data_IF_027644478679
#
_entry.id   IF_027644478679
#
_cell.length_a   1.000
_cell.length_b   1.000
_cell.length_c   1.000
_cell.angle_alpha   90.00
_cell.angle_beta   90.00
_cell.angle_gamma   90.00
#
_symmetry.space_group_name_H-M   'P 1'
#
loop_
_entity.id
_entity.type
_entity.pdbx_description
1 polymer ?
#
# COMPACT_ATOMS: atom_id res chain seq x y z
N UNK A 1 -36.34 -12.36 31.98
CA UNK A 1 -36.52 -12.76 30.48
C UNK A 1 -34.75 -12.15 30.38
N UNK A 2 -33.76 -12.99 29.96
CA UNK A 2 -32.31 -12.83 29.52
C UNK A 2 -31.94 -12.52 28.14
N UNK A 3 -31.62 -11.53 28.62
CA UNK A 3 -31.19 -10.81 26.80
C UNK A 3 -29.60 -11.60 27.07
N UNK A 4 -29.72 -12.12 26.31
CA UNK A 4 -27.83 -12.73 26.13
C UNK A 4 -27.14 -11.50 25.06
N UNK A 5 -26.48 -11.04 25.97
CA UNK A 5 -25.15 -10.18 25.08
C UNK A 5 -24.66 -11.28 24.63
N UNK A 6 -24.75 -11.27 23.11
CA UNK A 6 -24.01 -12.23 22.05
C UNK A 6 -22.44 -11.61 22.20
N UNK A 7 -21.44 -12.16 22.89
CA UNK A 7 -20.35 -11.63 22.79
C UNK A 7 -19.56 -12.08 21.10
N UNK A 8 -19.78 -11.13 20.45
CA UNK A 8 -18.62 -11.75 19.10
C UNK A 8 -17.31 -11.50 19.21
N UNK A 9 -17.10 -12.49 19.90
CA UNK A 9 -15.43 -12.88 19.66
C UNK A 9 -14.47 -12.69 18.49
N UNK A 10 -14.61 -11.47 17.51
CA UNK A 10 -13.89 -11.37 16.36
C UNK A 10 -12.59 -11.99 16.48
N UNK A 11 -12.84 -12.96 16.16
CA UNK A 11 -11.44 -14.41 15.42
C UNK A 11 -10.84 -13.37 14.76
N UNK A 12 -9.35 -12.67 15.64
CA UNK A 12 -8.61 -12.62 14.57
C UNK A 12 -7.63 -13.84 13.91
N UNK A 13 -7.88 -14.33 13.25
CA UNK A 13 -7.97 -15.26 12.56
C UNK A 13 -6.84 -14.62 11.52
N UNK A 14 -5.69 -13.66 11.30
CA UNK A 14 -4.70 -13.91 10.04
C UNK A 14 -3.99 -15.14 9.86
N UNK A 15 -4.63 -15.99 9.45
CA UNK A 15 -4.06 -16.82 8.16
C UNK A 15 -4.86 -16.36 6.70
N UNK A 16 -3.97 -15.67 5.74
CA UNK A 16 -3.59 -16.51 4.49
C UNK A 16 -3.02 -15.16 3.77
N UNK A 17 -1.51 -15.35 3.47
CA UNK A 17 -0.69 -14.92 2.53
C UNK A 17 -1.10 -15.57 1.21
N UNK A 18 -2.40 -15.15 0.15
CA UNK A 18 -3.06 -15.49 -0.65
C UNK A 18 -3.20 -15.06 -1.44
N UNK A 19 -2.26 -14.15 -2.48
CA UNK A 19 -2.42 -12.74 -3.20
C UNK A 19 -3.00 -11.65 -2.99
N UNK A 20 -2.33 -10.72 -3.00
CA UNK A 20 -2.41 -9.24 -2.64
C UNK A 20 -4.18 -8.88 -3.19
N UNK A 21 -4.77 -8.95 -1.80
CA UNK A 21 -5.80 -8.14 -2.27
C UNK A 21 -6.08 -6.87 -2.74
N UNK A 22 -7.19 -6.58 -4.07
CA UNK A 22 -7.08 -5.24 -4.82
C UNK A 22 -5.85 -3.99 -3.81
N UNK A 23 -5.05 -3.61 -4.16
CA UNK A 23 -4.10 -2.56 -3.44
C UNK A 23 -2.80 -2.57 -2.37
N UNK A 24 -2.90 -4.23 -2.24
CA UNK A 24 -1.39 -4.41 -1.47
C UNK A 24 -0.14 -5.13 -1.92
N UNK A 25 0.92 -4.35 -2.06
CA UNK A 25 1.87 -5.21 -2.67
C UNK A 25 2.72 -6.04 -1.78
N UNK A 26 3.89 -5.99 -2.00
CA UNK A 26 5.31 -6.84 -1.42
C UNK A 26 5.23 -6.86 0.48
N UNK A 27 5.31 -7.41 1.00
CA UNK A 27 5.32 -7.43 2.86
C UNK A 27 6.03 -8.22 3.36
N UNK A 28 6.71 -7.88 4.46
CA UNK A 28 7.00 -8.91 5.59
C UNK A 28 6.26 -8.42 6.80
N UNK A 29 5.59 -9.64 7.57
CA UNK A 29 5.20 -9.80 8.72
C UNK A 29 5.51 -10.87 9.66
N UNK A 30 5.70 -9.55 11.11
CA UNK A 30 5.52 -11.06 12.32
C UNK A 30 4.83 -11.27 13.37
N UNK A 31 4.24 -11.58 13.72
CA UNK A 31 3.20 -11.55 14.90
C UNK A 31 2.05 -12.86 14.73
N UNK A 32 0.83 -12.73 15.44
CA UNK A 32 0.32 -12.47 16.54
C UNK A 32 1.68 -12.49 17.77
N UNK A 33 2.56 -11.67 18.71
CA UNK A 33 2.65 -12.32 19.94
C UNK A 33 2.03 -13.43 21.00
N UNK A 34 2.93 -13.50 21.43
CA UNK A 34 2.24 -15.04 22.86
C UNK A 34 1.28 -13.76 23.42
N UNK A 35 -0.11 -14.96 23.99
CA UNK A 35 -0.94 -14.02 24.55
C UNK A 35 -0.08 -13.63 26.00
N UNK A 36 -0.76 -12.16 26.46
CA UNK A 36 0.17 -10.98 27.48
C UNK A 36 1.62 -10.89 27.31
N UNK A 37 1.98 -10.85 26.12
CA UNK A 37 3.19 -10.21 25.08
C UNK A 37 2.76 -9.50 24.33
N UNK A 38 3.70 -8.14 24.20
CA UNK A 38 3.76 -6.74 23.17
C UNK A 38 4.56 -6.84 22.21
N UNK A 39 5.00 -5.60 21.43
CA UNK A 39 5.84 -5.18 21.25
C UNK A 39 5.77 -3.97 21.48
N UNK A 40 7.13 -3.94 22.89
CA UNK A 40 7.43 -2.20 22.94
C UNK A 40 8.42 -1.19 22.39
N UNK A 41 9.14 -1.78 21.51
CA UNK A 41 9.27 -1.03 20.75
C UNK A 41 9.67 -1.63 19.77
N UNK A 42 9.86 -0.90 18.72
CA UNK A 42 9.93 -1.35 16.95
C UNK A 42 10.64 -0.07 16.13
N UNK A 43 11.79 -0.65 15.72
CA UNK A 43 12.60 0.58 14.73
C UNK A 43 12.16 -0.43 13.53
N UNK A 44 12.42 0.73 12.14
CA UNK A 44 13.12 0.15 10.85
C UNK A 44 13.32 1.90 10.04
N UNK A 45 14.27 1.24 9.00
CA UNK A 45 14.63 2.21 8.20
C UNK A 45 14.42 2.38 6.39
N UNK A 46 13.46 2.92 6.22
CA UNK A 46 13.50 2.80 4.90
C UNK A 46 14.63 3.58 3.88
N UNK A 47 15.49 2.92 3.03
CA UNK A 47 16.14 3.64 2.32
C UNK A 47 15.23 4.12 0.76
N UNK A 48 14.80 5.29 0.98
CA UNK A 48 13.67 6.21 0.37
C UNK A 48 14.08 5.26 -1.60
N UNK A 49 13.17 4.64 -2.28
CA UNK A 49 13.62 4.23 -3.07
C UNK A 49 13.46 5.66 -4.32
N UNK A 50 13.47 5.22 -5.82
CA UNK A 50 12.78 5.47 -6.94
C UNK A 50 11.31 5.94 -6.66
N UNK A 51 10.78 6.92 -7.36
CA UNK A 51 9.35 6.74 -7.42
C UNK A 51 8.75 5.71 -7.88
N UNK A 52 7.86 5.21 -7.56
CA UNK A 52 7.03 4.51 -8.58
C UNK A 52 7.10 5.07 -10.39
N UNK A 53 6.83 4.44 -11.29
CA UNK A 53 6.08 4.72 -12.44
C UNK A 53 5.33 4.28 -13.28
N UNK A 54 4.46 5.08 -14.16
CA UNK A 54 4.32 6.16 -13.40
C UNK A 54 3.93 6.70 -11.95
N UNK A 55 4.57 8.05 -11.92
CA UNK A 55 3.95 8.20 -10.39
C UNK A 55 3.12 8.86 -10.29
N UNK A 56 1.67 8.80 -9.85
CA UNK A 56 0.24 9.16 -10.12
C UNK A 56 -0.57 8.56 -8.84
N UNK A 57 -0.82 7.27 -9.10
CA UNK A 57 -1.51 6.51 -7.59
C UNK A 57 -0.84 7.05 -6.12
N UNK A 58 -1.56 7.13 -5.02
CA UNK A 58 -0.97 7.22 -3.73
C UNK A 58 -0.81 5.95 -2.95
N UNK A 59 0.86 5.91 -3.83
CA UNK A 59 1.25 4.62 -3.46
C UNK A 59 1.95 4.98 -1.96
N UNK A 60 1.91 4.01 -0.47
CA UNK A 60 2.12 4.24 0.81
C UNK A 60 3.33 3.22 1.18
N UNK A 61 4.26 3.21 1.48
CA UNK A 61 5.40 2.47 1.68
C UNK A 61 5.28 2.54 3.26
N UNK A 62 5.57 1.26 4.19
CA UNK A 62 5.23 1.45 5.78
C UNK A 62 5.68 0.39 6.51
N UNK A 63 6.38 1.04 7.70
CA UNK A 63 6.14 -0.11 8.70
C UNK A 63 5.38 0.14 9.83
N UNK A 64 4.37 -0.58 10.42
CA UNK A 64 3.80 -0.65 11.77
C UNK A 64 3.14 -1.96 12.58
N UNK A 65 2.59 -1.32 13.70
CA UNK A 65 1.98 -2.23 14.29
C UNK A 65 0.69 -2.12 14.38
N UNK A 66 0.27 -3.89 14.22
CA UNK A 66 -1.22 -4.16 14.70
C UNK A 66 -1.51 -4.01 16.45
N UNK A 67 -3.04 -3.49 16.46
CA UNK A 67 -2.69 -3.82 18.15
C UNK A 67 -4.02 -4.33 18.63
N UNK A 68 -3.90 -4.16 20.23
CA UNK A 68 -4.94 -5.09 20.74
C UNK A 68 -6.48 -4.38 20.62
N UNK A 69 -6.29 -2.99 20.40
CA UNK A 69 -7.58 -2.09 20.05
C UNK A 69 -8.22 -2.33 19.03
N UNK A 70 -7.12 -3.01 17.90
CA UNK A 70 -7.97 -3.29 16.61
C UNK A 70 -7.34 -1.75 15.81
N UNK A 71 -6.80 -0.75 15.92
CA UNK A 71 -6.29 0.04 14.95
C UNK A 71 -4.54 -0.44 14.78
N UNK A 72 -3.74 0.42 13.63
CA UNK A 72 -3.10 -0.14 13.11
C UNK A 72 -1.95 1.45 13.57
N UNK A 73 -1.34 1.51 14.24
CA UNK A 73 0.37 2.01 14.50
C UNK A 73 0.83 2.31 12.88
N UNK A 74 1.15 3.21 12.56
CA UNK A 74 1.60 3.10 11.19
C UNK A 74 2.29 4.70 10.78
N UNK A 75 3.85 5.13 10.43
CA UNK A 75 4.22 5.65 9.97
C UNK A 75 4.66 5.24 8.13
N UNK A 76 3.91 6.39 7.26
CA UNK A 76 4.04 6.34 5.70
C UNK A 76 5.20 7.54 5.36
N UNK A 77 5.58 6.62 3.96
CA UNK A 77 6.36 7.11 3.21
C UNK A 77 5.51 7.17 1.85
N UNK A 78 4.89 8.25 1.05
CA UNK A 78 3.73 8.40 0.18
C UNK A 78 4.39 8.52 -1.04
N UNK A 79 3.88 8.28 -1.91
CA UNK A 79 4.37 8.66 -3.63
C UNK A 79 2.98 9.12 -4.32
N UNK A 80 2.85 10.26 -4.67
CA UNK A 80 1.74 10.58 -5.45
C UNK A 80 2.16 11.57 -6.46
N UNK A 81 1.09 11.91 -7.45
CA UNK A 81 1.77 13.17 -8.45
C UNK A 81 0.37 13.91 -8.68
N UNK A 82 -0.25 14.24 -7.65
CA UNK A 82 -1.77 15.27 -7.33
C UNK A 82 -2.39 15.46 -6.23
N UNK A 83 -2.73 16.39 -6.20
CA UNK A 83 -3.84 17.30 -5.09
C UNK A 83 -4.13 16.13 -3.86
N UNK A 84 -3.25 15.11 -3.32
CA UNK A 84 -4.57 14.12 -3.21
C UNK A 84 -4.09 13.70 -1.59
N UNK A 85 -2.80 14.42 -1.37
CA UNK A 85 -2.78 14.77 0.46
C UNK A 85 -2.00 15.83 1.09
N UNK A 86 -2.32 16.54 1.77
CA UNK A 86 -2.67 17.55 1.99
C UNK A 86 -1.43 18.21 3.25
N UNK A 87 -0.28 18.27 2.87
CA UNK A 87 0.95 18.40 3.57
C UNK A 87 1.96 19.07 2.77
N UNK A 88 2.58 17.66 2.32
CA UNK A 88 3.64 17.55 0.78
C UNK A 88 3.49 18.78 -0.37
N UNK A 89 2.38 18.78 -0.52
CA UNK A 89 1.67 19.25 -2.11
C UNK A 89 2.17 18.67 -3.09
N UNK A 90 2.58 18.91 -4.15
CA UNK A 90 2.85 18.03 -5.50
C UNK A 90 4.06 17.46 -5.84
N UNK A 91 3.83 15.73 -5.80
CA UNK A 91 5.50 15.06 -5.36
C UNK A 91 5.77 15.13 -7.09
N UNK A 92 7.17 15.57 -7.55
CA UNK A 92 7.68 15.10 -8.70
C UNK A 92 9.13 14.61 -8.62
N UNK A 93 9.27 13.45 -8.56
CA UNK A 93 10.56 12.46 -7.98
C UNK A 93 10.52 12.31 -6.74
N UNK A 94 9.93 13.52 -5.36
CA UNK A 94 9.97 12.89 -4.08
C UNK A 94 8.68 12.17 -3.63
N UNK A 95 8.81 12.26 -2.16
CA UNK A 95 8.14 11.02 -1.31
C UNK A 95 8.03 12.24 -0.31
N UNK A 96 7.23 11.58 0.15
CA UNK A 96 6.40 12.80 1.66
C UNK A 96 6.01 11.36 3.11
N UNK A 97 7.00 11.94 3.96
CA UNK A 97 7.29 11.02 5.29
C UNK A 97 6.32 11.53 6.67
N UNK A 98 5.89 10.40 7.14
CA UNK A 98 4.99 11.36 8.22
C UNK A 98 4.73 10.10 9.46
N UNK A 99 4.45 10.50 10.58
CA UNK A 99 4.32 9.25 11.70
C UNK A 99 2.39 9.24 11.54
N UNK A 100 1.99 8.12 11.61
CA UNK A 100 0.19 7.77 11.56
C UNK A 100 0.28 6.65 12.55
N UNK A 101 -1.36 7.08 12.48
CA UNK A 101 -2.05 6.05 13.06
C UNK A 101 -3.29 5.82 11.94
N UNK A 102 -3.74 4.44 11.77
CA UNK A 102 -5.26 3.78 11.16
C UNK A 102 -6.03 3.71 12.42
N UNK A 103 -6.94 4.76 12.66
CA UNK A 103 -8.16 4.42 14.58
C UNK A 103 -9.24 4.21 13.74
N UNK A 104 -10.25 3.96 14.25
CA UNK A 104 -11.57 3.66 13.81
C UNK A 104 -12.30 4.60 13.26
N UNK A 105 -11.48 6.11 13.84
CA UNK A 105 -12.15 7.41 12.44
C UNK A 105 -11.42 8.22 11.84
N UNK A 106 -10.76 6.76 10.94
CA UNK A 106 -10.14 7.28 10.08
C UNK A 106 -8.30 7.37 10.16
N UNK A 107 -7.63 7.25 8.97
CA UNK A 107 -6.12 8.20 9.40
C UNK A 107 -5.89 9.46 10.08
N UNK A 108 -4.91 9.17 11.07
CA UNK A 108 -4.01 10.42 12.30
C UNK A 108 -2.82 10.60 12.01
N UNK A 109 -2.18 11.56 12.42
CA UNK A 109 -0.99 11.85 12.48
C UNK A 109 -0.46 12.88 12.46
N UNK A 110 0.77 13.44 12.81
CA UNK A 110 1.89 14.19 12.29
C UNK A 110 1.79 15.45 11.68
N UNK A 111 2.96 15.87 11.20
CA UNK A 111 3.82 16.78 10.51
C UNK A 111 4.31 15.78 9.18
N UNK A 112 3.18 16.18 7.82
CA UNK A 112 3.78 15.67 6.82
C UNK A 112 5.55 16.49 6.12
N UNK A 113 6.88 15.83 5.66
CA UNK A 113 7.66 16.54 5.70
C UNK A 113 8.18 15.56 4.28
N UNK A 114 8.60 16.36 3.42
CA UNK A 114 9.05 15.74 2.20
C UNK A 114 10.64 15.15 2.59
N UNK A 115 10.61 13.92 1.72
CA UNK A 115 11.39 13.07 1.93
C UNK A 115 11.94 12.83 0.14
N UNK A 116 13.75 12.11 -0.16
CA UNK A 116 14.12 12.61 -1.33
C UNK A 116 14.76 10.72 -1.55
N UNK A 117 14.68 10.48 -2.87
CA UNK A 117 15.66 9.54 -3.04
C UNK A 117 16.65 9.26 -2.36
N UNK A 118 16.85 7.97 -1.96
CA UNK A 118 18.22 8.05 -1.05
C UNK A 118 18.14 8.27 0.79
N UNK A 119 17.34 8.72 0.98
CA UNK A 119 16.96 9.48 1.97
C UNK A 119 17.03 8.36 2.77
N UNK A 120 17.28 8.50 4.42
CA UNK A 120 17.01 7.02 5.44
C UNK A 120 15.74 7.79 6.02
N UNK A 121 15.03 7.34 5.91
CA UNK A 121 13.70 7.38 6.84
C UNK A 121 13.48 6.29 7.49
N UNK A 122 14.28 6.70 8.91
CA UNK A 122 13.56 6.00 10.34
C UNK A 122 12.19 6.06 10.88
N UNK A 123 11.34 5.13 10.88
CA UNK A 123 10.60 4.84 11.19
C UNK A 123 10.42 4.08 13.12
N UNK A 124 9.90 4.91 13.69
CA UNK A 124 10.07 4.65 15.17
C UNK A 124 8.95 4.50 16.35
N UNK A 125 8.83 3.15 16.79
CA UNK A 125 7.82 3.53 17.78
C UNK A 125 7.75 3.01 19.04
N UNK A 126 7.54 3.81 20.39
CA UNK A 126 7.60 3.59 21.42
C UNK A 126 6.96 3.31 22.41
N UNK A 127 6.11 2.33 23.25
CA UNK A 127 5.36 2.49 24.27
C UNK A 127 5.94 3.05 25.56
N UNK A 128 4.70 4.08 26.10
CA UNK A 128 5.11 4.56 26.86
C UNK A 128 4.52 4.08 28.29
N UNK A 129 4.96 3.55 29.20
CA UNK A 129 4.05 3.43 30.32
C UNK A 129 3.87 4.23 31.09
N UNK A 130 3.99 5.50 31.30
CA UNK A 130 3.05 6.59 32.19
C UNK A 130 1.90 6.66 31.22
N UNK A 131 1.91 6.78 29.90
CA UNK A 131 0.37 6.97 29.40
C UNK A 131 -0.14 5.97 28.76
N UNK A 132 0.32 5.18 28.28
CA UNK A 132 -0.16 3.62 27.77
C UNK A 132 -0.27 4.14 26.69
N UNK A 133 0.51 4.80 25.95
CA UNK A 133 0.67 4.99 24.43
C UNK A 133 1.56 4.59 23.77
N UNK A 134 1.81 4.84 22.15
CA UNK A 134 2.59 4.58 21.66
C UNK A 134 3.75 6.11 20.92
N UNK A 135 4.50 6.12 21.60
CA UNK A 135 4.69 7.58 21.17
C UNK A 135 5.78 7.22 19.78
N UNK A 136 5.66 8.16 18.22
CA UNK A 136 5.90 7.60 17.05
C UNK A 136 7.21 8.97 17.15
N UNK A 137 8.17 8.49 16.07
CA UNK A 137 8.93 9.12 15.73
C UNK A 137 9.31 9.15 14.01
N UNK A 138 9.35 10.28 13.20
CA UNK A 138 9.67 9.64 11.57
C UNK A 138 11.13 10.73 11.95
N UNK A 139 11.84 10.02 11.44
CA UNK A 139 13.28 10.64 11.30
C UNK A 139 14.35 10.49 9.83
N UNK A 140 14.25 11.61 9.51
CA UNK A 140 15.22 11.71 8.03
C UNK A 140 16.51 12.40 8.12
N UNK A 141 17.61 11.26 7.77
CA UNK A 141 18.68 11.41 8.08
C UNK A 141 19.31 11.90 8.98
N UNK A 142 18.54 10.65 10.24
CA UNK A 142 18.82 10.85 12.05
C UNK A 142 18.03 12.26 12.50
N UNK A 143 17.58 13.19 11.55
CA UNK A 143 16.83 14.41 12.13
C UNK A 143 15.14 14.35 12.21
N UNK A 144 14.59 14.25 14.03
CA UNK A 144 13.45 13.94 13.98
C UNK A 144 12.28 15.10 12.94
N UNK A 145 11.29 14.97 12.49
CA UNK A 145 10.90 15.60 11.46
C UNK A 145 9.53 15.64 11.33
N UNK A 146 8.98 14.65 12.45
CA UNK A 146 7.69 14.34 12.51
C UNK A 146 7.16 13.49 13.93
N UNK A 147 6.50 13.68 15.03
CA UNK A 147 5.89 12.63 16.31
C UNK A 147 4.34 12.96 16.14
N UNK A 148 4.17 11.55 16.65
CA UNK A 148 3.04 12.20 16.85
C UNK A 148 2.56 10.47 18.29
N UNK A 149 1.41 10.53 18.91
CA UNK A 149 1.57 9.53 20.28
C UNK A 149 -0.05 9.10 19.82
N UNK A 150 0.12 7.81 19.97
CA UNK A 150 -1.43 6.90 19.68
C UNK A 150 -1.85 6.24 21.18
N UNK A 151 -3.02 6.37 21.97
CA UNK A 151 -3.79 5.65 22.40
C UNK A 151 -4.02 4.44 21.81
N UNK A 152 -3.77 3.17 22.04
CA UNK A 152 -4.44 1.90 20.67
C UNK A 152 -3.67 0.64 21.71
N UNK A 153 -3.59 0.12 23.21
CA UNK A 153 -3.44 -0.71 23.59
C UNK A 153 -2.23 -1.49 23.56
N UNK A 154 -2.10 -2.68 23.06
CA UNK A 154 -0.68 -3.05 22.98
C UNK A 154 -0.73 -3.63 21.81
N UNK A 155 0.55 -3.21 20.93
CA UNK A 155 1.33 -3.54 19.63
C UNK A 155 1.55 -5.68 19.47
N UNK A 156 0.74 -5.86 18.87
CA UNK A 156 0.35 -7.76 18.78
C UNK A 156 1.11 -8.09 17.48
N UNK A 157 1.72 -7.60 16.81
CA UNK A 157 2.48 -7.78 15.50
C UNK A 157 3.29 -6.33 14.45
N UNK A 158 4.02 -6.76 14.19
CA UNK A 158 4.54 -5.85 13.37
C UNK A 158 5.14 -6.49 11.82
N UNK A 159 5.31 -5.30 11.13
CA UNK A 159 5.11 -5.71 9.67
C UNK A 159 5.62 -4.47 8.31
N UNK A 160 6.07 -4.69 7.44
CA UNK A 160 6.20 -3.70 6.00
C UNK A 160 5.26 -4.18 5.21
N UNK A 161 4.39 -2.79 4.44
CA UNK A 161 4.03 -3.55 3.42
C UNK A 161 4.09 -2.11 2.38
N UNK A 162 3.81 -2.27 1.38
CA UNK A 162 3.65 -1.75 0.15
C UNK A 162 2.26 -1.66 -0.37
N UNK A 163 1.38 -0.43 -0.10
CA UNK A 163 -0.23 -0.25 -0.42
C UNK A 163 -0.24 0.88 -1.23
N UNK A 164 -1.24 0.58 -2.50
CA UNK A 164 -1.25 1.65 -3.48
C UNK A 164 -3.04 1.58 -3.20
N UNK A 165 -4.10 2.95 -3.00
CA UNK A 165 -4.30 3.56 -2.81
C UNK A 165 -5.66 2.97 -3.80
N UNK A 166 -6.53 2.34 -3.03
CA UNK A 166 -7.65 2.12 -4.47
C UNK A 166 -9.05 2.49 -3.96
N UNK A 167 -8.98 3.35 -3.08
CA UNK A 167 -10.28 4.09 -2.82
C UNK A 167 -10.41 5.27 -4.12
N UNK A 168 -11.97 5.45 -4.39
CA UNK A 168 -12.06 6.50 -5.35
C UNK A 168 -11.76 7.95 -4.81
N UNK A 169 -10.95 8.83 -5.99
CA UNK A 169 -10.27 9.13 -6.75
C UNK A 169 -9.01 7.95 -6.57
N UNK A 170 -8.99 6.70 -7.46
CA UNK A 170 -8.05 5.79 -7.49
C UNK A 170 -7.16 6.01 -8.73
N UNK A 171 -6.03 5.89 -8.75
CA UNK A 171 -4.85 5.90 -9.94
C UNK A 171 -4.31 4.69 -9.29
N UNK A 172 -4.08 3.52 -10.72
CA UNK A 172 -2.92 2.28 -10.24
C UNK A 172 -1.16 3.30 -9.73
N UNK A 173 -0.65 2.79 -8.65
CA UNK A 173 0.48 3.00 -8.21
C UNK A 173 1.55 3.01 -9.34
N UNK A 174 1.47 2.32 -10.37
CA UNK A 174 2.58 1.51 -11.44
C UNK A 174 3.76 0.95 -10.87
N UNK A 175 4.86 0.77 -11.42
CA UNK A 175 6.11 -0.33 -11.40
C UNK A 175 6.53 0.53 -9.59
N UNK A 176 6.45 -0.15 -8.49
CA UNK A 176 7.48 0.43 -7.41
C UNK A 176 8.82 -0.45 -7.39
N UNK A 177 9.58 0.10 -7.70
CA UNK A 177 11.14 -0.48 -7.66
C UNK A 177 11.37 -1.42 -6.18
N UNK A 178 12.41 -2.06 -6.25
CA UNK A 178 12.95 -2.77 -5.32
C UNK A 178 13.20 -1.64 -4.68
N UNK A 179 13.19 -2.06 -3.14
CA UNK A 179 13.63 -1.10 -1.74
C UNK A 179 13.79 -2.35 -0.42
N UNK A 180 14.09 -1.39 0.58
CA UNK A 180 14.57 -2.05 1.33
C UNK A 180 14.36 -1.40 2.99
N UNK A 181 14.67 -2.03 3.78
CA UNK A 181 14.08 -1.85 5.07
C UNK A 181 15.42 -2.13 6.03
N UNK A 182 16.06 -0.94 6.59
CA UNK A 182 17.49 -1.30 7.15
C UNK A 182 17.85 -1.15 8.76
N UNK A 183 18.35 -1.52 9.36
CA UNK A 183 18.42 -1.47 10.96
C UNK A 183 16.83 -1.69 11.57
N UNK A 184 16.30 -2.62 11.30
CA UNK A 184 15.04 -3.36 11.90
C UNK A 184 15.61 -3.74 13.22
N UNK A 185 14.71 -3.13 14.20
CA UNK A 185 15.08 -3.61 15.56
C UNK A 185 13.57 -3.87 16.13
N UNK A 186 12.77 -5.12 17.28
CA UNK A 186 11.65 -5.04 17.88
C UNK A 186 12.40 -5.57 19.25
N UNK A 187 12.06 -5.06 20.09
CA UNK A 187 12.07 -5.25 21.76
C UNK A 187 10.80 -5.56 22.11
N UNK A 188 10.39 -7.27 22.22
CA UNK A 188 9.42 -7.31 23.27
C UNK A 188 9.27 -7.32 24.60
N UNK A 189 8.09 -7.32 24.90
CA UNK A 189 7.58 -7.04 26.82
C UNK A 189 8.72 -8.09 27.46
N UNK A 190 8.04 -9.01 27.04
CA UNK A 190 8.90 -10.56 27.73
C UNK A 190 9.49 -11.56 26.38
N UNK A 191 10.91 -12.06 26.52
CA UNK A 191 11.44 -12.94 25.75
C UNK A 191 10.68 -13.88 25.15
N UNK A 192 10.61 -14.06 24.24
CA UNK A 192 9.46 -15.15 23.15
C UNK A 192 10.19 -15.73 21.92
N UNK A 193 11.35 -17.21 22.36
CA UNK A 193 12.17 -18.09 21.14
C UNK A 193 11.90 -17.95 20.18
N UNK A 194 10.16 -18.32 20.12
CA UNK A 194 9.86 -18.87 18.85
C UNK A 194 8.54 -17.77 18.47
N UNK A 195 8.80 -16.63 18.33
CA UNK A 195 8.49 -15.54 17.81
C UNK A 195 8.53 -15.62 16.23
N UNK A 196 9.66 -16.00 15.93
CA UNK A 196 10.41 -16.54 14.24
C UNK A 196 9.25 -16.89 13.68
N UNK A 197 8.25 -18.16 14.48
CA UNK A 197 7.21 -19.28 14.08
C UNK A 197 6.22 -18.26 13.01
N UNK A 198 6.09 -16.95 13.52
CA UNK A 198 4.99 -15.97 12.99
C UNK A 198 4.82 -15.16 11.46
N UNK A 199 6.67 -15.49 11.39
CA UNK A 199 7.22 -14.95 10.19
C UNK A 199 6.30 -14.65 9.07
N UNK A 200 5.60 -13.88 8.65
CA UNK A 200 5.52 -14.21 7.10
C UNK A 200 5.91 -13.22 6.00
N UNK A 201 5.94 -13.43 5.00
CA UNK A 201 7.03 -13.24 3.59
C UNK A 201 6.08 -13.21 2.27
N UNK A 202 5.45 -11.96 1.31
CA UNK A 202 5.54 -11.42 0.15
C UNK A 202 6.08 -11.07 -0.76
N UNK A 203 7.06 -11.57 -1.53
CA UNK A 203 7.96 -10.51 -2.32
C UNK A 203 8.80 -9.95 -1.69
N UNK A 204 9.10 -10.60 0.08
CA UNK A 204 10.27 -9.90 0.48
C UNK A 204 11.15 -11.25 1.03
N UNK A 205 12.52 -10.42 1.01
CA UNK A 205 13.55 -11.22 1.60
C UNK A 205 13.99 -10.61 2.96
N UNK A 206 15.31 -11.65 3.49
CA UNK A 206 15.56 -11.55 4.77
C UNK A 206 14.59 -12.03 5.73
N UNK A 207 15.45 -12.21 7.25
CA UNK A 207 14.35 -12.44 8.32
C UNK A 207 15.11 -11.47 9.50
N UNK A 208 14.31 -11.42 10.75
CA UNK A 208 14.80 -10.97 11.71
C UNK A 208 15.57 -12.30 12.84
N UNK A 209 16.40 -11.70 13.97
CA UNK A 209 17.39 -13.22 14.37
C UNK A 209 17.20 -12.35 15.66
N UNK A 210 17.00 -13.25 16.93
CA UNK A 210 17.72 -13.01 18.07
C UNK A 210 18.86 -13.63 18.86
N UNK A 211 19.44 -12.39 19.64
CA UNK A 211 20.52 -13.47 20.15
C UNK A 211 20.56 -13.42 21.76
N UNK A 212 19.34 -12.84 22.31
CA UNK A 212 19.01 -12.54 23.85
C UNK A 212 17.85 -13.53 24.51
N UNK A 213 16.99 -14.66 23.57
CA UNK A 213 16.24 -15.37 24.06
C UNK A 213 14.82 -15.07 23.55
N UNK A 214 14.58 -13.94 22.67
CA UNK A 214 13.54 -13.96 22.20
C UNK A 214 12.75 -12.60 22.43
N UNK A 215 14.08 -11.52 23.15
CA UNK A 215 13.44 -10.73 23.61
C UNK A 215 14.02 -9.18 23.01
N UNK A 216 14.37 -9.00 22.09
CA UNK A 216 14.93 -8.42 20.82
C UNK A 216 15.35 -9.25 19.64
N UNK A 217 14.66 -8.56 18.55
CA UNK A 217 14.48 -9.45 17.11
C UNK A 217 15.06 -8.15 16.10
N UNK A 218 16.30 -8.12 15.61
CA UNK A 218 17.09 -7.69 14.90
C UNK A 218 17.17 -8.24 13.27
N UNK A 219 17.12 -7.32 12.14
CA UNK A 219 17.67 -7.67 10.83
C UNK A 219 18.46 -6.35 10.39
N UNK A 220 19.25 -6.86 10.05
CA UNK A 220 20.33 -5.91 8.85
C UNK A 220 19.34 -5.01 7.81
N UNK A 221 18.80 -5.87 7.19
CA UNK A 221 18.29 -5.77 5.77
C UNK A 221 17.08 -6.93 5.45
N UNK A 222 15.90 -6.10 5.34
CA UNK A 222 14.86 -6.66 4.59
C UNK A 222 15.11 -5.99 3.42
N UNK A 223 14.84 -7.18 2.26
CA UNK A 223 14.68 -6.42 0.90
C UNK A 223 13.11 -6.21 0.46
N UNK A 224 12.50 -5.69 -0.44
CA UNK A 224 11.46 -5.85 -0.88
C UNK A 224 11.92 -5.55 -2.32
N UNK A 225 11.14 -7.17 -2.94
CA UNK A 225 11.24 -6.89 -4.68
C UNK A 225 10.60 -6.06 -5.69
N UNK A 226 10.69 -6.07 -6.44
CA UNK A 226 9.83 -4.60 -7.18
C UNK A 226 8.61 -5.09 -7.66
N UNK A 227 7.50 -4.69 -7.60
CA UNK A 227 5.90 -4.89 -7.56
C UNK A 227 5.02 -3.99 -8.43
N UNK A 228 4.45 -4.72 -9.50
CA UNK A 228 3.78 -3.91 -10.87
C UNK A 228 1.95 -3.63 -10.20
N UNK A 229 1.59 -2.35 -9.95
CA UNK A 229 0.23 -2.13 -9.59
C UNK A 229 -0.76 -2.02 -10.83
N UNK A 230 0.28 -2.17 -12.07
CA UNK A 230 -0.75 -2.00 -13.46
C UNK A 230 -1.21 -3.37 -13.41
N UNK A 231 -2.32 -3.78 -14.04
CA UNK A 231 -3.35 -4.54 -14.36
C UNK A 231 -2.49 -5.64 -15.04
N UNK A 232 -2.43 -7.02 -15.23
CA UNK A 232 -1.95 -8.09 -15.89
C UNK A 232 -2.86 -8.93 -16.45
N UNK A 233 -2.45 -9.05 -17.95
CA UNK A 233 -3.41 -10.43 -18.18
C UNK A 233 -2.61 -11.30 -18.57
N UNK A 234 -2.99 -12.50 -18.43
CA UNK A 234 -4.86 -13.01 -18.30
C UNK A 234 -5.38 -12.83 -16.42
N UNK A 235 -4.76 -12.50 -15.84
CA UNK A 235 -4.93 -13.02 -14.20
C UNK A 235 -5.91 -11.79 -13.55
N UNK A 236 -5.60 -10.45 -14.01
CA UNK A 236 -6.53 -9.37 -13.72
C UNK A 236 -7.73 -9.48 -14.57
N UNK A 237 -8.57 -10.33 -15.36
CA UNK A 237 -9.31 -10.43 -16.32
C UNK A 237 -10.69 -9.84 -15.37
N UNK A 238 -11.27 -8.34 -15.92
CA UNK A 238 -12.38 -8.20 -15.18
C UNK A 238 -11.80 -6.89 -13.79
N UNK A 239 -11.36 -6.75 -13.99
CA UNK A 239 -10.21 -5.81 -12.77
C UNK A 239 -10.81 -4.41 -13.19
N UNK A 240 -11.48 -3.24 -12.22
CA UNK A 240 -12.03 -2.45 -12.28
C UNK A 240 -11.04 -1.12 -11.98
N UNK A 241 -10.93 -0.37 -13.37
CA UNK A 241 -9.99 0.76 -13.12
C UNK A 241 -10.77 2.13 -13.13
N UNK A 242 -10.68 2.86 -11.81
CA UNK A 242 -11.25 4.23 -11.83
C UNK A 242 -10.22 5.45 -12.38
N UNK A 243 -10.62 6.07 -12.47
CA UNK A 243 -10.20 7.64 -13.42
C UNK A 243 -9.96 8.48 -12.25
N UNK A 244 -9.74 9.30 -12.10
CA UNK A 244 -8.99 10.54 -11.39
C UNK A 244 -10.67 11.30 -11.09
N UNK A 245 -11.44 11.83 -12.51
CA UNK A 245 -12.37 11.98 -12.51
C UNK A 245 -13.53 11.12 -11.93
N UNK A 246 -13.37 9.91 -11.12
CA UNK A 246 -15.00 8.80 -10.60
C UNK A 246 -15.08 7.77 -11.76
N UNK A 247 -14.62 7.66 -13.01
CA UNK A 247 -15.37 7.25 -13.76
C UNK A 247 -14.71 5.79 -13.84
N UNK A 248 -15.18 4.78 -13.94
CA UNK A 248 -15.26 2.88 -13.56
C UNK A 248 -14.91 2.61 -15.25
N UNK A 249 -13.79 1.80 -15.38
CA UNK A 249 -13.54 0.99 -16.56
C UNK A 249 -13.53 -0.64 -15.73
N UNK A 250 -14.16 -1.27 -16.52
CA UNK A 250 -13.83 -2.90 -16.07
C UNK A 250 -13.03 -2.90 -17.41
N UNK A 251 -11.64 -4.03 -17.07
CA UNK A 251 -10.70 -4.55 -17.76
C UNK A 251 -11.29 -5.76 -18.65
N UNK A 252 -11.15 -6.01 -19.71
CA UNK A 252 -11.23 -7.95 -20.47
C UNK A 252 -10.31 -8.28 -21.03
N UNK A 253 -9.22 -8.88 -20.99
CA UNK A 253 -8.32 -9.64 -21.43
C UNK A 253 -8.39 -10.40 -22.74
N UNK A 254 -8.09 -10.22 -23.36
CA UNK A 254 -7.74 -10.95 -25.09
C UNK A 254 -9.22 -10.06 -25.90
N UNK A 255 -9.39 -8.99 -25.43
CA UNK A 255 -10.72 -8.36 -26.18
C UNK A 255 -10.41 -7.02 -26.46
N UNK A 256 -10.80 -7.30 -27.72
CA UNK A 256 -10.76 -5.74 -28.75
C UNK A 256 -12.70 -5.19 -28.82
N UNK A 257 -12.61 -3.77 -29.30
CA UNK A 257 -13.13 -3.31 -30.14
C UNK A 257 -13.20 -2.62 -31.27
N UNK A 258 -13.99 -3.67 -32.31
CA UNK A 258 -14.15 -3.00 -33.59
C UNK A 258 -14.64 -1.78 -34.11
N UNK A 259 -14.76 -1.26 -34.93
CA UNK A 259 -16.02 -0.18 -35.52
C UNK A 259 -15.84 0.82 -34.65
N UNK A 260 -16.68 2.62 -34.68
CA UNK A 260 -16.39 3.31 -33.79
C UNK A 260 -15.51 4.50 -33.15
N UNK A 261 -14.22 3.99 -34.14
CA UNK A 261 -13.03 4.83 -33.79
C UNK A 261 -13.16 6.16 -33.41
N UNK A 262 -12.99 6.48 -32.42
CA UNK A 262 -12.61 7.95 -32.29
C UNK A 262 -11.32 8.43 -32.16
N UNK A 263 -10.44 7.70 -31.76
CA UNK A 263 -8.60 7.94 -31.70
C UNK A 263 -7.87 7.07 -31.06
N UNK A 264 -6.37 7.35 -31.72
CA UNK A 264 -5.44 6.35 -31.51
C UNK A 264 -3.85 6.97 -31.16
N UNK A 265 -3.45 6.70 -30.25
CA UNK A 265 -2.11 7.19 -29.20
C UNK A 265 -1.47 6.03 -28.88
N UNK A 266 -0.18 6.42 -28.86
CA UNK A 266 0.93 5.40 -28.26
C UNK A 266 0.70 5.97 -26.68
N UNK A 267 0.37 4.81 -25.69
CA UNK A 267 0.11 5.04 -24.29
C UNK A 267 0.89 4.28 -23.53
N UNK A 268 1.63 3.97 -22.67
CA UNK A 268 2.20 2.77 -21.94
C UNK A 268 1.44 1.99 -20.96
N UNK A 269 0.17 2.25 -20.92
CA UNK A 269 -0.51 1.50 -20.39
C UNK A 269 -2.31 0.87 -20.52
N UNK A 270 -2.87 0.46 -19.71
CA UNK A 270 -4.62 -0.07 -20.17
C UNK A 270 -4.70 1.22 -19.41
N UNK A 271 -4.07 1.53 -18.22
CA UNK A 271 -4.95 2.74 -17.26
C UNK A 271 -4.99 4.60 -17.92
N UNK A 272 -3.86 4.56 -18.47
CA UNK A 272 -3.72 5.78 -19.59
C UNK A 272 -4.66 5.80 -20.79
N UNK A 273 -5.02 4.68 -20.98
CA UNK A 273 -5.75 3.91 -22.40
C UNK A 273 -7.25 5.07 -21.38
N UNK A 274 -7.93 4.05 -20.39
CA UNK A 274 -9.34 3.97 -19.77
C UNK A 274 -9.11 5.58 -19.49
N UNK A 275 -8.14 6.68 -19.22
CA UNK A 275 -8.03 8.18 -18.78
C UNK A 275 -8.54 8.59 -20.22
N UNK A 276 -7.69 8.25 -21.13
CA UNK A 276 -7.81 9.28 -22.36
C UNK A 276 -9.21 9.23 -22.98
N UNK A 277 -9.50 7.57 -22.95
CA UNK A 277 -11.21 7.37 -23.41
C UNK A 277 -12.38 8.35 -21.69
N UNK A 278 -11.52 8.35 -20.60
CA UNK A 278 -12.75 9.57 -19.92
C UNK A 278 -12.89 10.91 -20.71
N UNK A 279 -11.33 11.42 -20.93
CA UNK A 279 -11.40 12.85 -20.81
C UNK A 279 -11.99 12.86 -22.71
N UNK A 280 -12.44 11.99 -23.46
CA UNK A 280 -12.44 11.86 -24.77
C UNK A 280 -14.22 12.03 -25.02
N UNK A 281 -15.09 12.97 -25.57
CA UNK A 281 -16.35 13.02 -25.33
C UNK A 281 -16.84 11.62 -26.23
N UNK A 282 -17.88 10.84 -25.78
CA UNK A 282 -17.98 9.72 -26.68
C UNK A 282 -17.43 8.60 -26.75
N UNK A 283 -16.43 8.80 -25.72
CA UNK A 283 -15.61 7.30 -25.49
C UNK A 283 -16.48 6.43 -24.41
N UNK A 284 -16.35 5.14 -24.73
CA UNK A 284 -17.07 4.00 -24.08
C UNK A 284 -15.96 3.12 -24.10
N UNK A 285 -15.45 2.71 -24.99
CA UNK A 285 -14.35 1.56 -24.73
C UNK A 285 -12.73 1.91 -25.19
N UNK A 286 -12.06 1.40 -24.29
CA UNK A 286 -10.23 1.85 -24.93
C UNK A 286 -9.77 0.71 -25.22
N UNK A 287 -9.02 0.18 -26.05
CA UNK A 287 -8.77 -0.68 -26.24
C UNK A 287 -6.74 -0.75 -25.99
N UNK A 288 -5.99 -1.46 -25.60
CA UNK A 288 -4.34 -1.26 -25.73
C UNK A 288 -4.13 -3.13 -26.13
N UNK A 289 -3.07 -2.71 -27.16
CA UNK A 289 -2.39 -3.70 -27.44
C UNK A 289 -0.98 -3.44 -27.15
N UNK A 290 -0.74 -3.38 -25.47
CA UNK A 290 0.66 -2.98 -25.31
C UNK A 290 1.76 -2.29 -25.59
N UNK A 291 1.28 -0.82 -26.52
CA UNK A 291 1.97 -0.37 -26.69
C UNK A 291 0.98 1.19 -27.28
N UNK A 292 -0.21 1.22 -28.04
CA UNK A 292 -1.37 1.69 -28.43
C UNK A 292 -2.51 1.88 -27.67
N UNK A 293 -3.20 2.97 -27.71
CA UNK A 293 -4.72 2.76 -27.08
C UNK A 293 -5.49 3.07 -28.38
N UNK A 294 -6.35 2.30 -28.66
CA UNK A 294 -7.33 2.45 -29.70
C UNK A 294 -8.48 2.94 -28.53
N UNK A 295 -9.72 4.73 -28.71
CA UNK A 295 -10.63 5.02 -28.22
C UNK A 295 -11.98 4.81 -29.29
N UNK A 296 -12.53 3.62 -28.34
CA UNK A 296 -13.91 3.70 -29.55
C UNK A 296 -15.20 4.32 -28.90
N UNK A 297 -16.06 4.75 -29.72
CA UNK A 297 -17.37 4.92 -29.46
C UNK A 297 -18.03 3.53 -28.94
N UNK A 298 -19.40 4.59 -28.45
CA UNK A 298 -20.81 2.87 -28.16
C UNK A 298 -21.07 1.70 -29.37
N UNK A 299 -21.12 2.60 -30.52
CA UNK A 299 -21.03 1.83 -31.61
C UNK A 299 -20.14 0.45 -32.33
N UNK A 300 -18.65 0.16 -31.58
CA UNK A 300 -17.64 -0.81 -31.40
C UNK A 300 -18.58 -2.01 -30.73
N UNK A 301 -18.08 -2.78 -31.79
CA UNK A 301 -18.44 -4.44 -31.45
C UNK A 301 -17.40 -5.30 -30.49
N UNK A 302 -18.12 -5.90 -29.48
CA UNK A 302 -16.72 -6.71 -28.47
C UNK A 302 -16.18 -7.48 -29.58
N UNK A 303 -14.87 -7.74 -29.80
CA UNK A 303 -14.39 -9.52 -30.19
C UNK A 303 -13.09 -9.87 -29.67
N UNK A 304 -13.51 -11.13 -29.57
CA UNK A 304 -11.98 -11.86 -28.94
C UNK A 304 -10.77 -11.38 -29.98
N UNK A 305 -9.50 -10.75 -29.44
CA UNK A 305 -8.33 -10.48 -29.83
C UNK A 305 -7.42 -11.01 -29.04
N UNK A 306 -6.06 -12.01 -28.75
CA UNK A 306 -5.52 -12.22 -27.96
C UNK A 306 -4.16 -11.18 -27.88
N UNK A 307 -3.92 -10.90 -27.03
CA UNK A 307 -2.81 -10.33 -26.64
C UNK A 307 -3.47 -8.56 -26.42
N UNK A 308 -4.66 -8.28 -26.44
CA UNK A 308 -5.61 -7.08 -26.23
C UNK A 308 -5.99 -7.12 -24.79
N UNK A 309 -6.03 -5.85 -24.45
CA UNK A 309 -6.19 -5.47 -23.11
C UNK A 309 -7.56 -4.35 -23.18
N UNK A 310 -9.00 -4.63 -22.92
CA UNK A 310 -10.15 -3.44 -23.50
C UNK A 310 -10.23 -2.88 -21.98
N UNK A 311 -10.57 -1.72 -21.68
CA UNK A 311 -11.32 -1.22 -20.82
C UNK A 311 -12.82 -0.42 -21.41
N UNK A 312 -14.00 -0.89 -20.41
CA UNK A 312 -15.10 -0.91 -21.29
C UNK A 312 -15.68 0.17 -20.03
N UNK A 313 -15.94 1.28 -20.27
CA UNK A 313 -17.46 1.94 -19.23
C UNK A 313 -17.84 1.32 -18.96
N UNK A 314 -18.09 1.18 -17.25
CA UNK A 314 -19.08 0.89 -16.58
C UNK A 314 -20.14 2.05 -15.68
N UNK A 315 -19.43 3.17 -15.23
CA UNK A 315 -19.99 4.67 -14.93
C UNK A 315 -19.02 5.34 -15.08
N UNK A 316 -19.65 6.68 -16.09
CA UNK A 316 -19.35 7.51 -16.09
C UNK A 316 -18.90 8.76 -14.71
N UNK A 317 -18.15 9.18 -14.13
CA UNK A 317 -17.62 10.25 -12.73
C UNK A 317 -18.45 11.78 -13.47
N UNK A 318 -17.50 12.67 -12.62
CA UNK A 318 -17.96 13.78 -12.90
C UNK A 318 -16.68 15.23 -13.44
#
# INVERSE_FOLDING_TARGET
MFLLKKSILLSFLLPLVSAGPSGFGHAFSSGPTADGNWIRTANSTLVVPSPPLPQKGLLSLWVGMGTSNGDLIQALVESYNDAIDAGCGVLDGDWCAWTSALVSTGQQGGKEVLANVGDEVKMSYMYNDATGNYDQYVLINGIVVSTFSTSSGKALGWGTAEECNQAAPAYPCGLTPAHSWINTILVLDQPQPDYSNTFGTFGASGTLTSSDGGKTWTADKLTIDAWNYTPTCPDDDGYKLTTLDNSVFNTTCNSDFVGGELKNSTMGSIQDCVTACDETENCFFAVWDGKNCGLKSSVAEKVVREGMIAGSLVSKGC
#
